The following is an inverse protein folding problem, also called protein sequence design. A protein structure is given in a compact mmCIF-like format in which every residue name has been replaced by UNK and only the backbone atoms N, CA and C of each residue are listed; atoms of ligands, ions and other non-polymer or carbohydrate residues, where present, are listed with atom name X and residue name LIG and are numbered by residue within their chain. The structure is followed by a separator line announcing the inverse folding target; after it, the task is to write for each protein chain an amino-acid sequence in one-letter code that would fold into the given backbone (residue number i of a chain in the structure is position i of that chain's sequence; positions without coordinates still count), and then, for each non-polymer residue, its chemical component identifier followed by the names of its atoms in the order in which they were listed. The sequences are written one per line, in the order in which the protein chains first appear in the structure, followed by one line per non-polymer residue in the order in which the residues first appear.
data_IF_956919697691
#
_entry.id   IF_956919697691
#
_cell.length_a   1.000
_cell.length_b   1.000
_cell.length_c   1.000
_cell.angle_alpha   90.00
_cell.angle_beta   90.00
_cell.angle_gamma   90.00
#
_symmetry.space_group_name_H-M   'P 1'
#
loop_
_entity.id
_entity.type
_entity.pdbx_description
1 polymer ?
#
# COMPACT_ATOMS: atom_id res chain seq x y z
N UNK A 1 -6.58 14.12 8.74
CA UNK A 1 -7.72 14.18 7.64
C UNK A 1 -7.13 13.40 6.14
N UNK A 2 -6.23 13.57 5.50
CA UNK A 2 -5.59 13.26 4.47
C UNK A 2 -5.18 11.37 4.39
N UNK A 3 -4.56 11.12 5.79
CA UNK A 3 -4.00 9.56 5.92
C UNK A 3 -5.33 8.76 5.85
N UNK A 4 -6.20 9.14 5.83
CA UNK A 4 -7.51 8.23 5.87
C UNK A 4 -7.88 7.73 4.40
N UNK A 5 -7.44 7.91 4.15
CA UNK A 5 -7.86 7.66 2.57
C UNK A 5 -6.95 6.45 1.90
N UNK A 6 -6.20 6.75 2.25
CA UNK A 6 -4.99 5.68 2.02
C UNK A 6 -5.34 4.19 2.41
N UNK A 7 -5.01 3.02 1.62
CA UNK A 7 -5.09 1.47 2.13
C UNK A 7 -4.41 1.72 2.93
N UNK A 8 -5.36 0.64 4.37
CA UNK A 8 -4.08 0.56 5.42
C UNK A 8 -2.96 -0.25 5.41
N UNK A 9 -3.41 -1.40 4.46
CA UNK A 9 -2.43 -2.27 4.31
C UNK A 9 -0.93 -1.80 3.92
N UNK A 10 -1.55 -1.07 2.35
CA UNK A 10 -0.28 -0.09 1.74
C UNK A 10 0.63 0.73 2.85
N UNK A 11 -0.39 1.61 3.72
CA UNK A 11 -0.03 2.69 4.52
C UNK A 11 1.67 1.71 5.43
N UNK A 12 0.95 0.84 5.73
CA UNK A 12 1.68 0.34 6.86
C UNK A 12 3.36 -0.56 6.25
N UNK A 13 2.81 -1.28 4.91
CA UNK A 13 4.19 -1.48 3.91
C UNK A 13 5.05 -0.64 3.88
N UNK A 14 4.65 0.87 3.51
CA UNK A 14 5.27 2.15 3.24
C UNK A 14 6.01 2.24 4.86
N UNK A 15 5.32 2.50 5.83
CA UNK A 15 5.95 2.76 6.96
C UNK A 15 7.88 1.78 6.93
N UNK A 16 6.61 0.47 7.11
CA UNK A 16 7.99 -0.91 7.10
C UNK A 16 9.18 -0.51 5.83
N UNK A 17 8.93 -0.25 5.19
CA UNK A 17 9.82 0.05 3.70
C UNK A 17 11.09 1.51 4.59
N UNK A 18 9.98 2.60 5.36
CA UNK A 18 10.82 3.86 5.40
C UNK A 18 11.52 3.28 6.62
N UNK A 19 11.06 2.69 7.66
CA UNK A 19 12.03 2.20 8.79
C UNK A 19 13.14 1.22 8.62
N UNK A 20 13.62 0.98 7.13
CA UNK A 20 14.39 -0.08 6.72
C UNK A 20 15.69 0.88 5.86
N UNK A 21 14.88 2.42 5.43
CA UNK A 21 16.03 3.26 4.82
C UNK A 21 17.09 3.23 5.64
N UNK A 22 18.31 3.47 5.63
CA UNK A 22 19.48 3.36 5.61
C UNK A 22 20.19 2.79 6.31
N UNK A 23 19.73 1.21 6.67
CA UNK A 23 19.90 0.15 7.29
C UNK A 23 20.45 -1.05 6.36
N UNK A 24 20.02 -0.92 5.65
CA UNK A 24 20.52 -1.96 4.12
C UNK A 24 21.11 -1.28 3.25
N UNK A 25 22.04 -1.63 2.28
CA UNK A 25 22.44 -1.41 0.85
C UNK A 25 21.01 -0.84 -0.19
N UNK A 26 21.33 0.46 -0.98
CA UNK A 26 20.52 0.52 -2.45
C UNK A 26 19.75 -0.93 -3.19
N UNK A 27 20.54 -1.67 -3.19
CA UNK A 27 20.81 -2.94 -4.23
C UNK A 27 19.47 -3.19 -3.42
N UNK A 28 19.47 -3.65 -2.22
CA UNK A 28 19.07 -4.55 -1.64
C UNK A 28 17.07 -3.71 -0.87
N UNK A 29 17.83 -2.55 -0.86
CA UNK A 29 16.26 -1.76 -0.77
C UNK A 29 15.26 -2.08 -1.97
N UNK A 30 16.24 -1.77 -3.05
CA UNK A 30 14.87 -1.73 -4.25
C UNK A 30 14.37 -2.92 -3.97
N UNK A 31 14.71 -4.14 -4.52
CA UNK A 31 14.56 -5.64 -4.17
C UNK A 31 13.22 -5.39 -2.92
N UNK A 32 13.68 -5.03 -1.91
CA UNK A 32 12.60 -5.26 -0.78
C UNK A 32 11.71 -4.24 -0.91
N UNK A 33 11.68 -3.26 -1.61
CA UNK A 33 11.07 -2.26 -2.42
C UNK A 33 9.76 -3.02 -3.49
N UNK A 34 10.16 -3.81 -4.32
CA UNK A 34 9.93 -4.36 -5.08
C UNK A 34 8.98 -5.65 -5.06
N UNK A 35 9.49 -6.34 -4.21
CA UNK A 35 9.22 -7.65 -3.67
C UNK A 35 7.26 -7.31 -2.66
N UNK A 36 7.66 -6.33 -1.38
CA UNK A 36 6.70 -6.00 -0.94
C UNK A 36 5.59 -5.22 -1.77
N UNK A 37 5.57 -4.34 -2.60
CA UNK A 37 4.68 -3.95 -3.84
C UNK A 37 4.03 -4.91 -4.60
N UNK A 38 5.23 -5.43 -5.51
CA UNK A 38 4.35 -6.72 -5.85
C UNK A 38 2.79 -7.77 -5.51
N UNK A 39 3.69 -7.96 -4.59
CA UNK A 39 2.77 -8.94 -3.74
C UNK A 39 1.92 -8.12 -2.93
N UNK A 40 1.68 -6.78 -2.22
CA UNK A 40 0.25 -5.89 -2.01
C UNK A 40 -0.90 -5.89 -3.20
N UNK A 41 -0.03 -5.48 -4.45
CA UNK A 41 -0.61 -5.10 -5.87
C UNK A 41 -1.74 -6.87 -6.31
N UNK A 42 -1.37 -7.77 -6.21
CA UNK A 42 -1.68 -8.94 -6.95
C UNK A 42 -3.22 -9.36 -6.40
N UNK A 43 -2.91 -8.68 -5.09
CA UNK A 43 -4.93 -9.61 -4.11
C UNK A 43 -5.02 -8.33 -3.41
N UNK A 44 -6.19 -8.63 -2.80
CA UNK A 44 -6.74 -7.60 -1.67
C UNK A 44 -6.79 -6.31 -1.89
N UNK A 45 -6.15 -5.69 -0.90
CA UNK A 45 -6.47 -4.20 -1.07
C UNK A 45 -5.79 -3.34 -2.08
N UNK A 46 -5.20 -4.14 -2.84
CA UNK A 46 -4.53 -3.06 -3.54
C UNK A 46 -4.91 -3.58 -4.92
N UNK A 47 -6.16 -4.77 -5.62
CA UNK A 47 -6.65 -5.10 -6.46
C UNK A 47 -8.11 -4.18 -6.10
N UNK A 48 -8.93 -4.12 -4.85
CA UNK A 48 -9.88 -2.93 -4.57
C UNK A 48 -9.46 -1.59 -5.05
N UNK A 49 -8.30 -1.41 -4.84
CA UNK A 49 -8.00 0.07 -4.73
C UNK A 49 -7.98 -0.17 -6.74
N UNK A 50 -7.87 -0.38 -7.61
CA UNK A 50 -7.91 -0.22 -8.62
C UNK A 50 -8.70 -0.49 -9.04
N UNK A 51 -9.91 -1.33 -8.83
CA UNK A 51 -11.25 -1.44 -9.13
C UNK A 51 -11.97 -0.24 -8.41
N UNK A 52 -12.15 -0.17 -7.18
CA UNK A 52 -12.75 1.39 -6.60
C UNK A 52 -12.71 2.70 -7.91
N UNK A 53 -10.80 2.85 -8.11
CA UNK A 53 -10.52 3.43 -8.93
C UNK A 53 -11.29 3.32 -10.59
N UNK A 54 -11.41 2.73 -11.27
CA UNK A 54 -11.77 2.22 -12.80
C UNK A 54 -13.09 2.55 -12.48
N UNK A 55 -13.84 1.98 -11.63
CA UNK A 55 -15.13 2.40 -11.23
C UNK A 55 -15.74 3.52 -10.92
N UNK A 56 -14.88 4.45 -10.30
CA UNK A 56 -14.96 5.78 -9.71
C UNK A 56 -15.87 5.99 -8.54
N UNK A 57 -15.69 4.85 -7.42
CA UNK A 57 -16.04 4.78 -6.26
C UNK A 57 -15.46 4.70 -5.09
N UNK A 58 -15.70 5.05 -4.17
CA UNK A 58 -14.81 4.84 -2.94
C UNK A 58 -14.40 3.41 -2.93
N UNK A 59 -13.41 3.05 -2.18
CA UNK A 59 -12.78 2.01 -1.87
C UNK A 59 -13.23 1.11 -1.03
N UNK A 60 -13.39 -0.21 -0.19
CA UNK A 60 -14.20 -0.59 0.33
C UNK A 60 -13.55 0.34 2.03
N UNK A 61 -12.42 0.06 1.88
CA UNK A 61 -12.17 0.48 3.24
C UNK A 61 -12.16 2.05 3.84
N UNK A 62 -12.74 2.57 3.06
CA UNK A 62 -13.66 4.04 3.22
C UNK A 62 -14.85 3.73 3.81
N UNK A 63 -15.86 2.54 3.55
CA UNK A 63 -17.46 2.08 4.00
C UNK A 63 -17.12 1.91 5.34
N UNK A 64 -16.67 1.95 6.28
CA UNK A 64 -16.38 1.92 7.86
C UNK A 64 -16.20 2.91 8.17
N UNK A 65 -17.07 4.51 8.86
CA UNK A 65 -16.99 4.31 9.80
C UNK A 65 -18.74 4.99 10.24
N UNK A 66 -18.87 4.24 11.13
CA UNK A 66 -20.80 3.92 11.52
C UNK A 66 -20.40 3.37 13.21
#
# INVERSE_FOLDING_TARGET
EQVERCGPKACAATKKIMQEVGSRDSEEMIELAATIFSDLNRQGEGREGHLAFVEKRKPDWLKEQS
#
